data_IF_574076221712
#
_entry.id   IF_574076221712
#
_cell.length_a   1.000
_cell.length_b   1.000
_cell.length_c   1.000
_cell.angle_alpha   90.00
_cell.angle_beta   90.00
_cell.angle_gamma   90.00
#
_symmetry.space_group_name_H-M   'P 1'
#
loop_
_entity.id
_entity.type
_entity.pdbx_description
1 polymer ?
#
# COMPACT_ATOMS: atom_id res chain seq x y z
N UNK A 1 1.82 -7.45 -28.88
CA UNK A 1 1.86 -8.02 -27.52
C UNK A 1 1.19 -7.53 -26.60
N UNK A 2 -0.26 -7.55 -26.01
CA UNK A 2 -0.95 -6.85 -25.25
C UNK A 2 -0.56 -6.67 -24.06
N UNK A 3 -0.57 -5.03 -23.02
CA UNK A 3 0.48 -5.12 -21.84
C UNK A 3 -0.82 -5.96 -21.38
N UNK A 4 -0.23 -6.43 -20.29
CA UNK A 4 -1.65 -6.98 -19.60
C UNK A 4 -1.69 -5.82 -18.50
N UNK A 5 -3.22 -5.68 -18.24
CA UNK A 5 -3.85 -4.21 -17.55
C UNK A 5 -3.22 -4.65 -16.34
N UNK A 6 -2.47 -3.07 -15.62
CA UNK A 6 -2.02 -3.24 -14.25
C UNK A 6 -3.33 -3.15 -13.20
N UNK A 7 -2.70 -4.36 -12.08
CA UNK A 7 -3.85 -4.18 -11.46
C UNK A 7 -3.33 -3.81 -9.91
N UNK A 8 -4.01 -2.32 -9.20
CA UNK A 8 -2.98 -2.09 -8.43
C UNK A 8 -4.17 -2.31 -7.37
N UNK A 9 -3.66 -2.66 -5.68
CA UNK A 9 -4.47 -2.72 -4.83
C UNK A 9 -3.85 -1.82 -4.22
N UNK A 10 -4.86 -1.05 -3.24
CA UNK A 10 -4.24 -0.24 -2.22
C UNK A 10 -4.94 -0.57 -1.38
N UNK A 11 -4.47 -1.23 0.16
CA UNK A 11 -5.06 -0.64 1.60
C UNK A 11 -6.17 0.00 1.54
N UNK A 12 -5.78 1.61 1.52
CA UNK A 12 -6.72 2.40 2.21
C UNK A 12 -6.97 3.10 0.65
N UNK A 13 -8.07 4.12 0.65
CA UNK A 13 -9.26 4.64 -0.47
C UNK A 13 -7.90 6.37 -0.99
N UNK A 14 -7.51 6.60 0.02
CA UNK A 14 -6.51 7.54 -0.41
C UNK A 14 -5.37 7.36 -1.32
N UNK A 15 -4.91 6.34 -1.07
CA UNK A 15 -3.59 5.83 -2.00
C UNK A 15 -4.50 5.37 -3.24
N UNK A 16 -5.45 4.32 -3.37
CA UNK A 16 -6.23 4.24 -4.23
C UNK A 16 -6.36 5.25 -5.38
N UNK A 17 -7.25 6.49 -4.88
CA UNK A 17 -7.55 7.51 -5.35
C UNK A 17 -6.13 7.88 -6.37
N UNK A 18 -5.34 8.17 -5.08
CA UNK A 18 -4.00 8.82 -6.24
C UNK A 18 -3.70 7.92 -7.40
N UNK A 19 -3.18 6.26 -6.86
CA UNK A 19 -3.35 5.39 -7.79
C UNK A 19 -4.02 5.33 -9.36
N UNK A 20 -5.12 5.89 -9.22
CA UNK A 20 -6.05 5.53 -10.01
C UNK A 20 -6.04 6.96 -10.72
N UNK A 21 -5.29 8.29 -10.70
CA UNK A 21 -5.05 9.52 -11.30
C UNK A 21 -4.03 9.38 -12.36
N UNK A 22 -2.78 8.35 -11.61
CA UNK A 22 -1.42 7.98 -11.85
C UNK A 22 -1.97 7.22 -13.40
N UNK A 23 -2.68 6.04 -13.25
CA UNK A 23 -2.95 5.24 -14.06
C UNK A 23 -3.55 4.98 -14.51
N UNK A 24 -4.41 5.92 -14.96
CA UNK A 24 -5.93 6.13 -15.97
C UNK A 24 -6.39 4.93 -16.76
N UNK A 25 -5.75 4.68 -18.06
CA UNK A 25 -6.84 3.90 -18.71
C UNK A 25 -5.76 2.42 -18.66
N UNK A 26 -4.74 2.49 -18.23
CA UNK A 26 -4.14 1.35 -18.47
C UNK A 26 -4.05 0.01 -17.39
N UNK A 27 -4.92 0.65 -16.59
CA UNK A 27 -5.60 -0.73 -15.97
C UNK A 27 -6.49 -1.01 -15.02
N UNK A 28 -6.41 -1.33 -13.48
CA UNK A 28 -7.39 -0.90 -12.48
C UNK A 28 -6.99 -0.84 -10.97
N UNK A 29 -7.91 -0.22 -10.43
CA UNK A 29 -7.08 0.03 -8.77
C UNK A 29 -8.15 -0.76 -8.46
N UNK A 30 -7.89 -1.22 -6.95
CA UNK A 30 -8.94 -1.77 -5.95
C UNK A 30 -8.49 -1.47 -4.08
N UNK A 31 -9.26 -0.38 -3.87
CA UNK A 31 -9.25 0.01 -2.75
C UNK A 31 -9.53 -0.80 -1.53
N UNK A 32 -9.06 -1.62 -0.48
CA UNK A 32 -9.95 -2.43 0.57
C UNK A 32 -10.30 -1.65 1.39
N UNK A 33 -9.74 -0.76 1.77
CA UNK A 33 -10.53 -0.24 3.11
C UNK A 33 -10.71 1.44 2.40
N UNK A 34 -12.36 1.92 2.12
CA UNK A 34 -13.00 2.75 1.61
C UNK A 34 -13.80 3.45 2.44
N UNK A 35 -13.76 2.86 3.89
CA UNK A 35 -14.51 3.67 5.01
C UNK A 35 -13.62 4.56 6.13
N UNK A 36 -13.46 5.49 5.62
CA UNK A 36 -12.02 6.37 6.42
C UNK A 36 -12.55 6.25 8.55
N UNK A 37 -13.33 5.71 8.36
CA UNK A 37 -14.03 5.62 10.02
C UNK A 37 -13.50 4.30 10.51
N UNK A 38 -13.06 3.27 9.51
CA UNK A 38 -12.65 2.21 10.18
C UNK A 38 -11.33 1.75 10.41
N UNK A 39 -10.99 1.58 11.80
CA UNK A 39 -9.63 1.61 12.12
C UNK A 39 -9.02 0.67 11.83
N UNK A 40 -7.87 0.82 10.55
CA UNK A 40 -7.08 -0.60 9.86
C UNK A 40 -6.52 -1.76 11.00
N UNK A 41 -6.23 -1.16 12.24
CA UNK A 41 -5.89 -2.64 13.14
C UNK A 41 -7.02 -3.46 13.58
N UNK A 42 -8.09 -2.83 13.45
CA UNK A 42 -9.28 -3.67 13.69
C UNK A 42 -9.79 -4.18 12.03
N UNK A 43 -9.63 -4.12 10.88
CA UNK A 43 -9.80 -4.51 9.60
C UNK A 43 -9.66 -5.92 9.99
N UNK A 44 -11.05 -6.80 9.63
CA UNK A 44 -10.35 -8.20 9.67
C UNK A 44 -10.76 -8.72 7.72
N UNK A 45 -9.44 -8.80 7.04
CA UNK A 45 -9.98 -8.90 5.87
C UNK A 45 -10.14 -10.41 5.38
N UNK A 46 -11.11 -10.41 4.18
CA UNK A 46 -11.72 -11.64 3.83
C UNK A 46 -11.06 -12.27 3.05
N UNK A 47 -11.27 -13.66 2.47
CA UNK A 47 -10.71 -14.18 1.75
C UNK A 47 -10.83 -13.88 0.13
N UNK A 48 -11.56 -13.03 -0.10
CA UNK A 48 -11.77 -12.21 -1.25
C UNK A 48 -10.59 -11.09 -1.38
N UNK A 49 -10.11 -10.53 -0.01
CA UNK A 49 -9.31 -9.40 -0.32
C UNK A 49 -8.19 -9.94 -0.37
N UNK A 50 -7.59 -11.32 0.41
CA UNK A 50 -6.59 -12.04 -0.10
C UNK A 50 -6.63 -12.38 -1.34
N UNK A 51 -7.37 -12.87 -2.55
CA UNK A 51 -7.55 -13.21 -3.43
C UNK A 51 -6.83 -11.59 -4.34
N UNK A 52 -7.41 -10.66 -4.26
CA UNK A 52 -7.27 -9.58 -4.58
C UNK A 52 -5.29 -9.20 -4.93
N UNK A 53 -5.22 -9.58 -3.78
CA UNK A 53 -3.05 -9.28 -3.77
C UNK A 53 -2.24 -10.00 -4.11
N UNK A 54 -3.05 -11.41 -4.02
CA UNK A 54 -2.61 -12.40 -4.70
C UNK A 54 -1.97 -12.21 -6.78
N UNK A 55 -3.70 -11.51 -6.91
CA UNK A 55 -3.71 -11.32 -8.47
C UNK A 55 -3.43 -9.64 -8.57
N UNK A 56 -2.37 -9.22 -7.68
CA UNK A 56 -2.09 -7.65 -7.71
C UNK A 56 -0.47 -7.82 -8.21
N UNK A 57 -0.56 -6.87 -9.56
CA UNK A 57 0.78 -6.20 -9.62
C UNK A 57 1.81 -5.23 -9.23
N UNK A 58 0.71 -4.33 -8.67
CA UNK A 58 1.43 -3.48 -7.55
C UNK A 58 0.33 -3.22 -6.74
N UNK A 59 0.89 -3.30 -5.15
CA UNK A 59 0.22 -3.13 -3.80
C UNK A 59 0.68 -1.91 -2.90
N UNK A 60 -0.05 -1.19 -2.70
CA UNK A 60 0.42 0.38 -1.91
C UNK A 60 -0.46 0.30 -0.50
N UNK A 61 0.18 -0.13 0.58
CA UNK A 61 0.28 -0.41 2.02
C UNK A 61 1.24 1.52 2.39
N UNK A 62 0.20 1.42 3.65
CA UNK A 62 1.05 2.64 4.75
C UNK A 62 2.31 2.69 5.33
N UNK A 63 1.99 0.99 5.75
CA UNK A 63 3.37 0.28 6.51
C UNK A 63 3.21 1.07 7.89
N UNK A 64 4.54 0.88 8.53
CA UNK A 64 4.72 0.96 9.80
C UNK A 64 4.15 0.07 11.13
N UNK A 65 3.11 -0.49 11.11
CA UNK A 65 2.49 -1.21 11.71
C UNK A 65 0.97 -0.79 11.55
N UNK A 66 0.25 0.28 10.89
CA UNK A 66 -0.99 0.95 10.27
C UNK A 66 -1.74 -0.20 10.00
N UNK A 67 -1.15 -1.22 8.42
CA UNK A 67 -2.31 -1.84 8.02
C UNK A 67 -1.33 -3.11 7.79
N UNK A 68 -1.11 -3.67 8.93
CA UNK A 68 -0.46 -5.11 8.61
C UNK A 68 -0.95 -6.59 8.28
N UNK A 69 -1.77 -6.14 7.99
CA UNK A 69 -2.85 -7.35 7.25
C UNK A 69 -2.45 -7.07 5.84
N UNK A 70 -2.64 -5.76 4.69
CA UNK A 70 -2.01 -5.34 3.67
C UNK A 70 -0.44 -5.68 3.64
N UNK A 71 0.31 -5.47 4.14
CA UNK A 71 2.02 -6.22 4.10
C UNK A 71 2.01 -7.68 4.15
N UNK A 72 0.95 -8.38 5.00
CA UNK A 72 1.23 -9.55 5.43
C UNK A 72 0.40 -10.42 3.69
N UNK A 73 -0.31 -10.01 3.46
CA UNK A 73 -0.70 -10.58 1.87
C UNK A 73 0.26 -10.07 0.78
N UNK A 74 0.72 -8.87 0.82
CA UNK A 74 1.68 -8.44 -0.14
C UNK A 74 2.65 -9.14 0.12
N UNK A 75 3.36 -9.96 1.13
CA UNK A 75 4.68 -10.57 1.72
C UNK A 75 4.53 -11.87 0.58
N UNK A 76 2.92 -12.23 0.50
CA UNK A 76 2.59 -13.97 0.25
C UNK A 76 2.67 -13.39 -1.10
N UNK A 77 2.59 -12.67 -1.94
CA UNK A 77 3.02 -12.81 -3.40
C UNK A 77 4.53 -11.93 -3.84
N UNK A 78 4.98 -13.17 -4.09
CA UNK A 78 6.73 -13.08 -4.73
C UNK A 78 6.75 -11.79 -5.83
N UNK A 79 5.80 -11.82 -6.76
CA UNK A 79 5.97 -11.25 -8.02
C UNK A 79 5.12 -9.90 -8.45
N UNK A 80 4.45 -9.49 -7.38
CA UNK A 80 4.01 -8.02 -6.66
C UNK A 80 5.75 -6.69 -6.21
N UNK A 81 4.83 -5.77 -7.24
CA UNK A 81 5.74 -4.65 -6.69
C UNK A 81 5.59 -3.86 -5.72
N UNK A 82 5.69 -3.97 -4.27
CA UNK A 82 5.20 -3.25 -2.99
C UNK A 82 5.47 -1.76 -2.83
N UNK A 83 4.66 -0.97 -2.43
CA UNK A 83 4.90 0.28 -2.46
C UNK A 83 4.56 0.48 -0.81
N UNK A 84 5.92 0.74 0.21
CA UNK A 84 5.17 0.80 1.34
C UNK A 84 5.44 1.86 1.89
N UNK A 85 4.85 2.85 2.32
CA UNK A 85 4.64 4.70 2.51
C UNK A 85 5.43 4.77 3.34
N UNK A 86 5.63 3.99 4.38
CA UNK A 86 6.50 4.36 5.98
C UNK A 86 8.15 3.74 5.18
N UNK A 87 8.09 2.82 4.63
CA UNK A 87 9.44 2.44 4.15
C UNK A 87 10.33 3.70 3.21
N UNK A 88 9.11 4.39 2.23
CA UNK A 88 9.92 5.09 1.34
C UNK A 88 10.23 6.43 2.04
N UNK A 89 9.59 6.35 3.28
CA UNK A 89 10.44 8.06 3.68
C UNK A 89 11.40 8.00 4.97
N UNK A 90 12.03 6.01 5.07
CA UNK A 90 12.88 5.79 5.75
C UNK A 90 12.69 5.34 7.07
N UNK A 91 11.24 5.93 6.99
CA UNK A 91 10.78 5.59 8.58
C UNK A 91 11.16 4.33 9.25
N UNK A 92 11.82 4.50 10.65
CA UNK A 92 12.08 3.45 11.46
C UNK A 92 11.21 3.41 12.69
N UNK A 93 10.16 2.38 12.71
CA UNK A 93 9.73 2.18 14.07
C UNK A 93 11.01 2.56 15.59
N UNK A 94 10.65 3.44 16.42
CA UNK A 94 11.77 3.68 17.16
C UNK A 94 12.68 4.80 17.01
N UNK A 95 12.60 5.38 15.53
CA UNK A 95 13.29 6.41 15.53
C UNK A 95 12.32 7.74 15.31
N UNK A 96 12.10 8.15 16.46
CA UNK A 96 11.87 9.60 16.93
C UNK A 96 13.62 10.31 17.56
N UNK A 97 14.42 10.48 16.48
CA UNK A 97 15.49 10.44 16.19
C UNK A 97 15.09 11.39 14.86
N UNK A 98 14.30 12.56 14.41
CA UNK A 98 14.34 13.61 13.97
C UNK A 98 15.94 14.09 13.96
N UNK A 99 17.04 13.84 13.60
CA UNK A 99 18.34 14.63 13.24
C UNK A 99 17.90 15.29 12.49
N UNK A 100 17.32 16.75 12.15
CA UNK A 100 17.42 17.83 11.63
C UNK A 100 19.05 18.14 11.77
N UNK A 101 20.08 17.26 11.35
CA UNK A 101 21.52 17.49 10.68
C UNK A 101 21.02 19.05 9.81
N UNK A 102 20.45 20.19 10.49
CA UNK A 102 21.45 21.42 10.59
C UNK A 102 22.86 21.63 10.39
N UNK A 103 22.87 21.07 9.20
CA UNK A 103 24.37 21.84 9.00
C UNK A 103 24.52 23.13 8.78
N UNK A 104 24.54 23.87 9.93
CA UNK A 104 24.84 25.27 10.21
C UNK A 104 26.32 25.01 9.46
N UNK A 105 26.71 26.09 8.47
CA UNK A 105 28.07 26.21 8.18
C UNK A 105 28.73 27.56 9.01
#
# INVERSE_FOLDING_TARGET
>A
MGNSPIRVVSSLNSYGEMAEAVLGNQGEVKSVMTNPDVDPHDYEPTANTAKLYERATVTISNGGGYDTWSERFTKANKDVKAVNVVEMYHYQEGQMNILVSTRCR
#
